data_IF_610731343124
#
_entry.id   IF_610731343124
#
_cell.length_a   1.000
_cell.length_b   1.000
_cell.length_c   1.000
_cell.angle_alpha   90.00
_cell.angle_beta   90.00
_cell.angle_gamma   90.00
#
_symmetry.space_group_name_H-M   'P 1'
#
loop_
_entity.id
_entity.type
_entity.pdbx_description
1 polymer ?
#
# COMPACT_ATOMS: atom_id res chain seq x y z
N UNK A 1 -0.79 -5.15 6.36
CA UNK A 1 0.33 -4.95 5.08
C UNK A 1 1.80 -4.68 5.69
N UNK A 2 2.70 -4.97 5.05
CA UNK A 2 4.15 -5.12 5.21
C UNK A 2 5.11 -3.72 5.57
N UNK A 3 6.02 -3.30 5.99
CA UNK A 3 6.76 -2.46 5.41
C UNK A 3 8.20 -2.05 5.04
N UNK A 4 8.79 -1.53 4.79
CA UNK A 4 9.32 -1.51 4.21
C UNK A 4 10.65 -0.18 4.51
N UNK A 5 11.98 -0.22 4.73
CA UNK A 5 12.79 1.01 5.30
C UNK A 5 13.71 0.58 4.69
N UNK A 6 14.33 1.76 3.88
CA UNK A 6 16.05 1.36 3.20
C UNK A 6 16.64 2.88 3.97
N UNK A 7 17.71 2.64 3.99
CA UNK A 7 19.14 3.74 4.48
C UNK A 7 19.92 3.45 3.70
N UNK A 8 20.52 4.62 3.30
CA UNK A 8 22.15 4.41 2.45
C UNK A 8 23.25 4.62 3.84
N UNK A 9 24.30 3.70 3.61
CA UNK A 9 25.17 2.96 4.56
C UNK A 9 26.70 3.28 3.57
N UNK A 10 26.95 4.14 3.73
CA UNK A 10 28.31 4.67 2.52
C UNK A 10 29.79 3.93 3.12
N UNK A 11 29.64 3.37 4.63
CA UNK A 11 30.79 2.66 5.43
C UNK A 11 29.85 1.61 6.42
N UNK A 12 30.33 0.55 6.48
CA UNK A 12 29.71 -0.01 8.15
C UNK A 12 29.29 0.59 8.70
N UNK A 13 28.23 0.39 9.73
CA UNK A 13 27.80 1.21 10.76
C UNK A 13 27.35 2.57 10.78
N UNK A 14 27.75 3.30 9.96
CA UNK A 14 26.93 4.53 9.37
C UNK A 14 25.24 4.74 10.07
N UNK A 15 24.58 3.52 9.44
CA UNK A 15 23.10 3.58 9.57
C UNK A 15 22.89 3.02 10.84
N UNK A 16 23.36 2.84 12.11
CA UNK A 16 22.77 1.50 13.01
C UNK A 16 22.03 2.46 13.80
N UNK A 17 21.92 4.13 14.28
CA UNK A 17 21.84 4.80 14.99
C UNK A 17 20.14 4.99 14.15
N UNK A 18 20.06 5.34 12.67
CA UNK A 18 18.74 5.71 11.81
C UNK A 18 17.99 4.34 12.21
N UNK A 19 18.38 2.80 11.75
CA UNK A 19 18.27 1.53 11.62
C UNK A 19 17.34 1.32 13.19
N UNK A 20 18.15 1.49 14.15
CA UNK A 20 17.80 1.59 15.64
C UNK A 20 15.97 2.42 15.79
N UNK A 21 16.12 3.33 14.72
CA UNK A 21 15.03 4.34 15.02
C UNK A 21 13.95 3.71 14.34
N UNK A 22 14.14 2.92 12.80
CA UNK A 22 13.08 2.59 12.52
C UNK A 22 12.44 1.48 13.09
N UNK A 23 13.46 0.17 13.24
CA UNK A 23 13.13 -0.62 14.26
C UNK A 23 11.88 -0.48 15.26
N UNK A 24 12.57 0.16 16.05
CA UNK A 24 11.44 0.60 16.75
C UNK A 24 9.96 1.70 16.78
N UNK A 25 10.09 2.42 15.37
CA UNK A 25 8.89 2.69 14.80
C UNK A 25 8.36 1.94 14.44
N UNK A 26 8.79 0.30 13.64
CA UNK A 26 7.90 -0.78 13.27
C UNK A 26 7.30 -1.33 14.28
N UNK A 27 7.82 -1.57 15.46
CA UNK A 27 7.27 -2.29 16.72
C UNK A 27 6.55 -1.65 17.25
N UNK A 28 6.19 -0.31 16.83
CA UNK A 28 5.18 0.64 17.31
C UNK A 28 3.85 0.82 16.73
N UNK A 29 4.53 0.42 15.59
CA UNK A 29 2.96 -0.04 14.80
C UNK A 29 2.47 -1.44 14.39
N UNK A 30 3.18 -1.90 15.61
CA UNK A 30 2.66 -3.82 15.81
C UNK A 30 3.39 -4.71 14.94
N UNK A 31 4.26 -4.15 14.15
CA UNK A 31 5.11 -5.30 13.31
C UNK A 31 5.73 -5.86 14.06
N UNK A 32 5.34 -7.40 14.02
CA UNK A 32 6.63 -8.23 15.27
C UNK A 32 8.09 -8.82 15.20
N UNK A 33 8.46 -8.82 13.55
CA UNK A 33 9.79 -9.20 13.18
C UNK A 33 9.79 -7.91 12.26
N UNK A 34 11.31 -7.89 11.89
CA UNK A 34 11.79 -6.89 10.96
C UNK A 34 13.02 -7.60 10.57
N UNK A 35 13.45 -7.83 9.00
CA UNK A 35 14.30 -8.48 8.26
C UNK A 35 15.64 -7.29 7.98
N UNK A 36 16.46 -7.93 8.16
CA UNK A 36 17.26 -7.29 7.55
C UNK A 36 18.53 -7.66 6.46
N UNK A 37 18.61 -6.34 5.51
CA UNK A 37 19.14 -7.20 4.29
C UNK A 37 20.35 -5.98 4.19
N UNK A 38 21.76 -6.32 3.94
CA UNK A 38 22.24 -5.35 3.36
C UNK A 38 23.12 -5.60 1.72
N UNK A 39 23.19 -4.54 0.98
CA UNK A 39 23.86 -4.38 -0.55
C UNK A 39 23.66 -3.21 -0.94
N UNK A 40 24.88 -3.34 -2.09
CA UNK A 40 25.51 -1.96 -2.62
C UNK A 40 25.81 -0.62 -2.12
N UNK A 41 25.66 -0.44 -0.30
CA UNK A 41 26.23 0.64 0.14
C UNK A 41 24.48 1.00 0.92
N UNK A 42 23.38 0.21 1.14
CA UNK A 42 21.89 0.29 0.97
C UNK A 42 22.12 -0.73 2.29
N UNK A 43 21.09 -0.41 3.89
CA UNK A 43 20.48 -1.37 4.17
C UNK A 43 18.91 -1.52 3.87
N UNK A 44 18.43 -2.51 3.71
CA UNK A 44 16.79 -2.66 3.59
C UNK A 44 16.33 -3.81 4.81
N UNK A 45 15.55 -2.71 5.55
CA UNK A 45 14.33 -3.62 6.70
C UNK A 45 13.12 -4.03 5.93
N UNK A 46 12.75 -5.18 6.04
CA UNK A 46 11.22 -5.51 5.62
C UNK A 46 10.51 -5.73 6.81
N UNK A 47 9.24 -5.75 7.10
CA UNK A 47 8.30 -5.83 7.97
C UNK A 47 7.35 -6.51 7.37
N UNK A 48 7.60 -8.10 7.62
CA UNK A 48 6.39 -8.63 7.07
C UNK A 48 4.99 -8.08 7.73
N UNK A 49 3.82 -8.92 7.39
CA UNK A 49 2.60 -8.41 7.83
C UNK A 49 2.61 -8.73 9.63
N UNK A 50 1.42 -7.63 9.69
CA UNK A 50 1.27 -7.99 11.40
C UNK A 50 0.34 -8.95 11.54
N UNK A 51 -0.44 -9.54 10.75
CA UNK A 51 -1.29 -10.65 10.75
C UNK A 51 -1.22 -11.39 9.82
N UNK A 52 -1.15 -12.93 9.87
CA UNK A 52 -0.79 -13.91 8.86
C UNK A 52 -1.01 -12.99 7.07
N UNK A 53 -0.44 -13.31 6.35
CA UNK A 53 -0.35 -13.52 4.82
C UNK A 53 0.46 -13.97 4.39
N UNK A 54 0.80 -14.06 2.55
CA UNK A 54 1.54 -14.59 2.10
C UNK A 54 3.04 -13.48 2.19
N UNK A 55 3.85 -14.20 2.15
CA UNK A 55 5.49 -14.12 2.32
C UNK A 55 5.86 -13.09 1.22
N UNK A 56 5.85 -11.84 1.37
CA UNK A 56 6.37 -10.73 0.22
C UNK A 56 7.84 -11.02 0.17
N UNK A 57 8.34 -11.98 -0.08
CA UNK A 57 10.15 -12.20 -0.35
C UNK A 57 10.29 -13.06 -1.27
N UNK A 58 10.99 -12.47 -2.21
CA UNK A 58 11.85 -13.78 -3.32
C UNK A 58 13.34 -13.69 -3.24
N UNK A 59 13.60 -14.96 -3.84
CA UNK A 59 15.03 -14.97 -3.67
C UNK A 59 15.75 -15.78 -4.69
N UNK A 60 17.06 -15.53 -5.43
CA UNK A 60 17.24 -15.97 -6.47
C UNK A 60 18.89 -15.83 -6.68
N UNK A 61 20.20 -16.17 -5.90
CA UNK A 61 21.27 -16.14 -5.84
C UNK A 61 21.55 -14.94 -4.95
N UNK A 62 22.19 -13.89 -5.67
CA UNK A 62 22.23 -12.24 -5.19
C UNK A 62 20.89 -11.32 -5.27
N UNK A 63 20.03 -12.43 -6.05
CA UNK A 63 19.12 -11.15 -6.60
C UNK A 63 17.61 -11.38 -5.73
N UNK A 64 16.76 -10.66 -5.62
CA UNK A 64 16.08 -10.40 -4.89
C UNK A 64 14.73 -9.58 -4.95
N UNK A 65 13.67 -9.52 -4.45
CA UNK A 65 11.99 -8.96 -4.77
C UNK A 65 11.74 -8.73 -3.17
N UNK A 66 11.33 -7.55 -2.84
CA UNK A 66 10.40 -8.11 -1.56
C UNK A 66 9.78 -6.68 -1.73
N UNK A 67 8.56 -6.91 -1.35
CA UNK A 67 7.50 -6.21 -1.32
C UNK A 67 6.32 -5.75 0.28
N UNK A 68 5.96 -4.42 0.32
CA UNK A 68 5.21 -3.86 1.28
C UNK A 68 3.56 -3.79 0.46
N UNK A 69 2.85 -4.19 1.26
CA UNK A 69 1.13 -3.91 0.68
C UNK A 69 0.29 -5.22 0.06
N UNK A 70 -0.20 -4.99 -1.46
CA UNK A 70 -0.93 -6.25 -1.91
C UNK A 70 -0.56 -6.20 -3.15
N UNK A 71 0.91 -7.57 -3.51
CA UNK A 71 0.99 -7.42 -5.03
C UNK A 71 0.69 -8.87 -5.78
N UNK A 72 -0.11 -8.47 -6.57
CA UNK A 72 -0.84 -9.41 -7.69
C UNK A 72 0.90 -9.98 -9.11
N UNK A 73 1.04 -10.62 -9.63
CA UNK A 73 1.79 -10.85 -10.57
C UNK A 73 1.23 -12.02 -11.32
N UNK A 74 0.97 -11.85 -12.36
CA UNK A 74 0.58 -12.71 -13.77
C UNK A 74 -0.84 -13.84 -12.97
N UNK A 75 -1.20 -13.60 -12.55
CA UNK A 75 -2.27 -14.51 -11.47
C UNK A 75 -2.11 -15.06 -10.08
N UNK A 76 -0.34 -14.81 -9.64
CA UNK A 76 -0.03 -15.08 -8.71
C UNK A 76 0.14 -13.94 -7.10
N UNK A 77 0.43 -14.81 -6.60
CA UNK A 77 0.33 -13.77 -5.26
C UNK A 77 1.76 -14.18 -4.51
N UNK A 78 2.24 -13.14 -3.29
CA UNK A 78 3.07 -13.55 -2.21
C UNK A 78 4.79 -13.94 -3.15
N UNK A 79 5.03 -15.19 -2.55
CA UNK A 79 6.48 -14.82 -3.11
C UNK A 79 6.13 -15.97 -4.26
N UNK A 80 5.60 -16.44 -4.56
CA UNK A 80 5.41 -17.54 -5.91
C UNK A 80 5.28 -16.12 -7.18
N UNK A 81 4.48 -14.87 -6.65
CA UNK A 81 4.84 -13.56 -7.84
C UNK A 81 5.95 -13.01 -8.11
N UNK A 82 6.27 -12.86 -6.51
CA UNK A 82 7.59 -12.47 -6.39
C UNK A 82 8.97 -12.74 -7.29
N UNK A 83 8.53 -14.20 -7.23
CA UNK A 83 9.46 -15.19 -8.31
C UNK A 83 9.85 -14.65 -9.22
N UNK A 84 8.30 -14.93 -9.74
CA UNK A 84 7.95 -15.05 -11.17
C UNK A 84 8.07 -13.73 -11.51
N UNK A 85 8.08 -12.84 -11.01
CA UNK A 85 8.21 -11.25 -11.42
C UNK A 85 9.92 -11.25 -11.06
N UNK A 86 10.64 -11.34 -10.66
CA UNK A 86 12.27 -11.48 -10.55
C UNK A 86 12.51 -12.49 -11.38
N UNK A 87 12.13 -12.87 -11.90
CA UNK A 87 12.32 -13.97 -13.17
C UNK A 87 12.55 -13.17 -14.51
N UNK A 88 11.46 -12.64 -14.34
CA UNK A 88 10.78 -12.27 -16.37
C UNK A 88 11.05 -10.56 -16.41
N UNK A 89 10.70 -9.79 -15.14
CA UNK A 89 10.30 -8.34 -15.55
C UNK A 89 12.15 -7.55 -15.32
N UNK A 90 12.01 -6.97 -16.49
CA UNK A 90 12.86 -5.63 -16.54
C UNK A 90 12.40 -4.41 -15.66
N UNK A 91 12.99 -3.81 -14.30
CA UNK A 91 12.54 -3.30 -13.63
C UNK A 91 11.97 -1.75 -14.46
N UNK A 92 12.81 -1.24 -15.34
CA UNK A 92 12.78 -0.21 -16.37
C UNK A 92 11.46 -0.29 -17.32
N UNK A 93 10.74 -1.47 -17.32
CA UNK A 93 9.87 -1.76 -18.13
C UNK A 93 8.92 -3.03 -17.93
N UNK A 94 8.47 -2.61 -16.59
CA UNK A 94 7.21 -3.43 -15.68
C UNK A 94 5.95 -3.24 -17.18
N UNK A 95 5.58 -5.02 -17.31
CA UNK A 95 4.27 -5.34 -17.61
C UNK A 95 3.24 -4.98 -17.14
N UNK A 96 2.52 -3.82 -16.88
CA UNK A 96 1.69 -3.38 -16.08
C UNK A 96 0.19 -3.87 -16.32
N UNK A 97 0.14 -4.94 -17.46
CA UNK A 97 -1.18 -5.89 -17.67
C UNK A 97 -1.06 -6.79 -17.09
N UNK A 98 0.07 -7.25 -16.01
CA UNK A 98 0.00 -8.40 -15.17
C UNK A 98 0.08 -8.34 -14.06
N UNK A 99 0.73 -6.85 -13.49
CA UNK A 99 0.74 -6.33 -12.28
C UNK A 99 -0.64 -5.08 -11.51
N UNK A 100 -0.92 -5.67 -10.75
CA UNK A 100 -1.85 -5.47 -10.05
C UNK A 100 -1.56 -5.13 -8.53
N UNK A 101 -2.13 -4.37 -7.78
CA UNK A 101 -2.17 -4.33 -5.88
C UNK A 101 -2.04 -3.02 -5.77
N UNK A 102 -2.01 -2.48 -4.06
CA UNK A 102 -0.94 -1.66 -4.02
C UNK A 102 -0.23 -1.77 -3.61
N UNK A 103 1.23 -1.64 -3.48
CA UNK A 103 2.53 -2.31 -3.13
C UNK A 103 3.37 -1.11 -3.37
N UNK A 104 4.64 -1.26 -2.66
CA UNK A 104 5.92 -0.91 -2.34
C UNK A 104 6.95 -2.14 -2.74
N UNK A 105 7.74 -2.05 -3.82
CA UNK A 105 8.70 -3.43 -4.78
C UNK A 105 9.97 -2.45 -4.77
N UNK A 106 11.00 -3.41 -3.57
CA UNK A 106 12.65 -3.08 -3.95
C UNK A 106 12.86 -4.49 -4.22
N UNK A 107 13.26 -4.38 -5.55
CA UNK A 107 13.65 -5.66 -6.47
C UNK A 107 15.44 -5.44 -6.82
N UNK A 108 16.35 -5.99 -6.31
CA UNK A 108 17.74 -6.52 -7.09
C UNK A 108 17.77 -7.23 -7.97
N UNK A 109 18.56 -7.07 -9.21
CA UNK A 109 18.24 -7.73 -10.65
C UNK A 109 19.71 -7.68 -10.65
N UNK A 110 20.61 -8.34 -11.56
CA UNK A 110 21.51 -8.48 -12.56
C UNK A 110 22.30 -7.29 -11.68
N UNK A 111 22.49 -7.26 -10.19
CA UNK A 111 23.73 -6.11 -9.75
C UNK A 111 23.06 -4.80 -9.54
N UNK A 112 21.87 -4.31 -10.15
CA UNK A 112 21.07 -3.31 -10.17
C UNK A 112 20.06 -3.59 -8.93
N UNK A 113 19.50 -2.48 -8.23
CA UNK A 113 18.39 -2.22 -6.96
C UNK A 113 17.85 -1.26 -7.70
N UNK A 114 16.54 -1.55 -7.51
CA UNK A 114 15.32 -0.85 -7.85
C UNK A 114 14.19 -0.69 -6.80
N UNK A 115 13.73 0.82 -6.38
CA UNK A 115 12.38 0.85 -5.50
C UNK A 115 11.38 1.34 -6.67
N UNK A 116 10.25 0.86 -6.60
CA UNK A 116 9.12 0.67 -7.62
C UNK A 116 7.80 1.16 -6.84
N UNK A 117 7.03 2.11 -7.44
CA UNK A 117 5.52 2.20 -6.61
C UNK A 117 4.71 1.19 -7.27
N UNK A 118 2.94 1.10 -6.87
CA UNK A 118 2.16 0.31 -7.61
C UNK A 118 2.00 1.55 -8.69
N UNK A 119 0.79 1.06 -9.68
CA UNK A 119 0.79 1.80 -10.66
C UNK A 119 0.00 3.12 -10.47
N UNK A 120 -0.40 3.81 -9.42
CA UNK A 120 -0.71 5.33 -9.34
C UNK A 120 0.29 5.97 -7.51
N UNK A 121 0.91 5.45 -7.41
CA UNK A 121 1.85 5.37 -5.84
C UNK A 121 1.23 5.54 -4.74
N UNK A 122 -0.19 4.55 -5.05
CA UNK A 122 -1.31 4.49 -3.92
C UNK A 122 -0.90 4.17 -2.37
N UNK A 123 -0.06 2.89 -2.51
CA UNK A 123 0.99 2.98 -1.49
C UNK A 123 2.26 3.22 -1.45
N UNK A 124 1.58 4.68 -0.35
CA UNK A 124 2.74 5.70 -0.37
C UNK A 124 4.38 5.25 0.24
N UNK A 125 5.46 5.57 -0.38
CA UNK A 125 6.40 5.62 -0.66
C UNK A 125 7.09 6.97 -0.10
N UNK A 126 8.05 7.18 0.58
CA UNK A 126 8.64 8.56 1.53
C UNK A 126 9.81 8.53 1.25
N UNK A 127 10.67 9.48 0.87
CA UNK A 127 12.00 9.98 0.97
C UNK A 127 12.39 11.28 1.61
N UNK A 128 13.61 11.24 2.08
CA UNK A 128 14.00 12.40 2.04
C UNK A 128 14.48 13.23 0.52
N UNK A 129 14.62 14.78 0.70
CA UNK A 129 15.38 15.10 -0.50
C UNK A 129 16.75 14.34 -1.22
N UNK A 130 17.49 13.94 -0.55
CA UNK A 130 19.07 13.11 -0.82
C UNK A 130 18.63 11.87 -1.08
N UNK A 131 17.30 11.09 -0.85
CA UNK A 131 17.09 10.08 -1.07
C UNK A 131 18.05 9.20 0.23
N UNK A 132 18.44 9.68 1.07
CA UNK A 132 19.53 9.01 2.38
C UNK A 132 18.65 8.39 2.77
N UNK A 133 17.21 8.50 2.81
CA UNK A 133 16.03 7.58 3.76
C UNK A 133 14.82 7.52 2.50
N UNK A 134 14.13 6.05 2.75
CA UNK A 134 13.21 6.08 1.82
C UNK A 134 12.49 4.75 2.75
N UNK A 135 10.81 5.20 2.95
CA UNK A 135 10.44 4.74 3.39
C UNK A 135 8.99 4.49 3.48
N UNK A 136 7.68 2.74 3.53
CA UNK A 136 6.51 3.32 3.81
C UNK A 136 5.89 3.67 4.42
N UNK A 137 6.64 4.04 5.87
CA UNK A 137 6.56 4.44 7.02
C UNK A 137 6.24 6.06 6.96
N UNK A 138 5.38 6.90 6.92
CA UNK A 138 5.91 8.23 7.15
C UNK A 138 6.79 8.82 8.23
N UNK A 139 6.23 7.85 9.67
CA UNK A 139 6.60 8.34 10.88
C UNK A 139 8.52 7.66 11.16
N UNK A 140 8.80 6.01 9.98
CA UNK A 140 10.13 6.39 10.54
C UNK A 140 11.31 7.22 9.34
N UNK A 141 9.94 7.72 8.25
CA UNK A 141 11.39 8.33 7.44
C UNK A 141 11.45 10.10 8.16
N UNK A 142 10.28 10.27 8.91
CA UNK A 142 10.61 11.57 9.59
C UNK A 142 11.07 11.24 10.92
N UNK A 143 11.76 10.38 11.56
CA UNK A 143 12.31 10.28 12.93
C UNK A 143 13.58 9.79 12.43
N UNK A 144 13.96 9.73 11.63
CA UNK A 144 15.16 8.78 10.62
C UNK A 144 16.29 10.41 10.17
N UNK A 145 15.46 11.53 10.09
CA UNK A 145 16.01 13.23 10.25
C UNK A 145 16.78 13.55 11.23
N UNK A 146 17.48 14.26 11.45
CA UNK A 146 18.08 15.03 12.42
C UNK A 146 17.26 16.01 12.71
N UNK A 147 15.98 16.66 11.79
CA UNK A 147 15.06 17.79 11.93
C UNK A 147 14.93 17.73 11.24
N UNK A 148 13.19 17.82 11.19
CA UNK A 148 11.87 18.13 10.31
C UNK A 148 11.60 19.45 10.97
N UNK A 149 10.56 19.92 10.10
CA UNK A 149 9.47 21.58 9.84
C UNK A 149 8.34 21.01 9.35
N UNK A 150 7.20 21.95 9.62
CA UNK A 150 5.80 21.70 8.94
C UNK A 150 6.39 22.61 7.96
N UNK A 151 5.33 22.17 6.52
CA UNK A 151 5.60 22.69 5.52
C UNK A 151 3.86 23.26 5.59
N UNK A 152 3.65 24.78 5.57
CA UNK A 152 2.61 24.75 5.82
C UNK A 152 1.75 24.87 4.54
N UNK A 153 2.11 25.40 2.99
CA UNK A 153 1.28 24.75 1.88
C UNK A 153 0.51 23.43 2.45
N UNK A 154 1.51 22.23 2.66
CA UNK A 154 1.25 20.55 2.85
C UNK A 154 0.00 20.98 4.12
N UNK A 155 0.44 21.68 5.23
CA UNK A 155 -0.77 21.85 6.45
C UNK A 155 -2.10 22.64 5.91
N UNK A 156 -1.79 23.40 5.19
CA UNK A 156 -3.50 23.75 4.33
C UNK A 156 -3.83 22.86 3.61
N UNK A 157 -3.17 22.01 2.70
CA UNK A 157 -3.96 21.36 1.74
C UNK A 157 -4.71 20.07 2.89
N UNK A 158 -3.67 20.11 3.84
CA UNK A 158 -4.23 18.69 4.23
C UNK A 158 -5.45 18.55 4.94
N UNK A 159 -5.49 19.90 5.75
CA UNK A 159 -6.46 20.80 6.41
C UNK A 159 -8.23 20.95 5.76
N UNK A 160 -7.58 21.35 4.59
CA UNK A 160 -8.77 21.43 3.50
C UNK A 160 -9.39 19.93 2.75
N UNK A 161 -8.21 19.27 2.36
CA UNK A 161 -8.55 18.18 1.33
C UNK A 161 -8.70 16.49 1.67
N UNK A 162 -8.16 16.64 2.70
CA UNK A 162 -7.42 15.61 4.06
C UNK A 162 -6.22 14.41 3.50
N UNK A 163 -5.57 15.69 2.18
CA UNK A 163 -4.38 15.05 1.71
C UNK A 163 -3.36 16.03 1.32
N UNK A 164 -2.17 15.96 0.96
CA UNK A 164 -1.24 16.67 0.68
C UNK A 164 -1.48 16.74 -0.76
N UNK A 165 -1.42 17.67 -2.15
CA UNK A 165 -1.00 17.58 -3.23
C UNK A 165 0.20 17.17 -3.84
N UNK A 166 0.33 16.79 -4.80
CA UNK A 166 1.85 15.93 -5.37
C UNK A 166 2.52 14.65 -4.58
N UNK A 167 3.67 15.60 -4.61
CA UNK A 167 4.61 14.92 -4.33
C UNK A 167 5.26 15.60 -2.74
N UNK A 168 4.37 16.28 -2.40
CA UNK A 168 4.78 17.14 -1.26
C UNK A 168 4.24 15.92 0.11
N UNK A 169 4.60 16.44 1.40
CA UNK A 169 3.83 15.87 2.47
C UNK A 169 3.79 17.15 3.33
N UNK A 170 3.19 17.23 5.02
CA UNK A 170 2.95 18.03 5.62
C UNK A 170 4.01 18.28 6.44
N UNK A 171 5.78 17.83 6.09
CA UNK A 171 6.68 18.25 6.59
C UNK A 171 7.78 18.33 5.02
N UNK A 172 8.49 19.63 5.57
CA UNK A 172 9.33 20.25 4.02
C UNK A 172 10.53 18.72 4.10
N UNK A 173 11.25 18.57 4.60
CA UNK A 173 12.20 17.25 4.56
C UNK A 173 11.57 16.15 3.98
N UNK A 174 10.06 15.56 3.64
CA UNK A 174 9.65 14.12 3.62
C UNK A 174 8.83 14.40 2.16
N UNK A 175 9.39 13.70 1.40
CA UNK A 175 8.81 14.20 -0.21
C UNK A 175 8.11 12.26 -0.35
N UNK A 176 6.95 12.24 -1.26
CA UNK A 176 6.30 10.82 -1.86
C UNK A 176 7.05 10.70 -2.64
N UNK A 177 7.45 9.28 -3.48
CA UNK A 177 7.93 8.58 -4.78
C UNK A 177 6.23 8.62 -5.77
N UNK A 178 6.00 9.51 -6.64
CA UNK A 178 5.14 10.03 -7.49
C UNK A 178 4.91 8.76 -8.34
N UNK A 179 3.50 8.54 -9.22
CA UNK A 179 3.67 6.87 -9.87
C UNK A 179 4.55 6.88 -11.02
N UNK A 180 5.27 7.94 -11.52
CA UNK A 180 5.82 7.65 -13.04
C UNK A 180 7.23 7.59 -12.84
N UNK A 181 7.87 6.80 -11.68
CA UNK A 181 9.14 7.18 -10.71
C UNK A 181 9.74 5.58 -10.63
N UNK A 182 10.59 5.57 -10.66
CA UNK A 182 11.88 4.41 -10.59
C UNK A 182 13.08 4.95 -9.75
N UNK A 183 13.24 4.82 -8.51
CA UNK A 183 14.36 4.81 -7.93
C UNK A 183 15.76 3.72 -7.92
N UNK A 184 16.57 3.49 -8.95
CA UNK A 184 17.57 3.10 -8.77
C UNK A 184 18.81 3.27 -7.87
N UNK A 185 18.99 2.28 -6.76
CA UNK A 185 19.81 2.52 -5.79
C UNK A 185 21.11 2.12 -6.48
N UNK A 186 22.38 3.51 -5.66
CA UNK A 186 23.88 3.04 -6.30
C UNK A 186 24.37 3.66 -4.99
N UNK A 187 25.74 3.27 -5.24
CA UNK A 187 26.41 3.45 -3.99
C UNK A 187 27.17 4.98 -4.02
N UNK A 188 26.72 5.43 -4.78
CA UNK A 188 26.86 7.18 -4.41
C UNK A 188 25.69 7.64 -4.10
N UNK A 189 24.61 7.40 -4.50
CA UNK A 189 23.20 7.75 -3.92
C UNK A 189 21.86 7.02 -4.64
N UNK A 190 20.88 8.16 -5.40
CA UNK A 190 19.99 7.49 -6.31
C UNK A 190 20.39 7.89 -7.95
N UNK A 191 19.74 7.26 -8.44
CA UNK A 191 19.35 7.35 -9.99
C UNK A 191 17.91 7.43 -9.80
N UNK A 192 17.06 8.84 -10.63
CA UNK A 192 15.85 8.39 -11.03
C UNK A 192 15.20 8.21 -12.22
N UNK A 193 14.40 7.41 -12.68
CA UNK A 193 13.85 6.99 -13.87
C UNK A 193 12.59 7.50 -14.17
N UNK A 194 12.50 8.38 -15.30
CA UNK A 194 11.13 8.46 -15.08
C UNK A 194 9.94 7.14 -16.47
N UNK A 195 9.37 6.21 -15.91
CA UNK A 195 8.93 5.70 -16.37
C UNK A 195 7.07 5.59 -16.86
N UNK A 196 6.93 5.70 -18.28
CA UNK A 196 5.53 5.95 -18.68
C UNK A 196 5.02 4.87 -18.42
N UNK A 197 3.65 4.99 -17.98
CA UNK A 197 3.01 3.83 -17.15
C UNK A 197 1.64 4.32 -18.64
N UNK A 198 1.09 2.84 -19.03
CA UNK A 198 0.03 2.65 -20.09
C UNK A 198 -1.13 3.74 -19.91
N UNK A 199 -1.81 4.61 -20.12
CA UNK A 199 -3.22 5.10 -19.95
C UNK A 199 -3.78 4.74 -20.92
N UNK A 200 -5.41 4.87 -20.64
CA UNK A 200 -6.33 4.03 -21.54
C UNK A 200 -6.48 5.60 -22.11
N UNK A 201 -6.85 5.08 -23.46
CA UNK A 201 -6.61 6.21 -25.04
C UNK A 201 -7.93 7.08 -24.52
N UNK A 202 -8.53 8.05 -24.60
CA UNK A 202 -8.95 8.85 -24.75
C UNK A 202 -10.72 8.41 -24.75
N UNK A 203 -11.89 8.73 -24.07
CA UNK A 203 -13.28 8.10 -23.75
C UNK A 203 -13.26 7.87 -25.02
N UNK A 204 -13.57 6.26 -25.34
CA UNK A 204 -14.08 5.64 -26.57
C UNK A 204 -15.62 5.99 -26.33
N UNK A 205 -15.90 6.56 -27.58
CA UNK A 205 -17.59 7.03 -28.22
C UNK A 205 -18.46 6.05 -27.28
N UNK A 206 -17.80 4.75 -26.76
CA UNK A 206 -18.77 3.31 -26.34
C UNK A 206 -20.19 3.91 -25.92
N UNK A 207 -21.10 3.56 -26.01
CA UNK A 207 -22.43 3.52 -25.01
C UNK A 207 -22.48 3.18 -23.71
N UNK A 208 -22.81 3.73 -23.05
CA UNK A 208 -22.73 4.01 -21.29
C UNK A 208 -23.02 2.25 -21.07
N UNK A 209 -23.65 1.90 -21.50
CA UNK A 209 -24.67 0.28 -21.47
C UNK A 209 -22.90 -0.59 -21.73
N UNK A 210 -22.60 -0.68 -22.45
CA UNK A 210 -21.59 -1.65 -22.85
C UNK A 210 -20.36 -1.45 -21.68
N UNK A 211 -19.99 -0.02 -21.48
CA UNK A 211 -18.90 0.03 -20.49
C UNK A 211 -19.46 0.07 -19.35
N UNK A 212 -20.51 0.19 -18.81
CA UNK A 212 -21.09 -0.60 -17.58
C UNK A 212 -20.91 -2.34 -17.21
N UNK A 213 -21.37 -3.01 -18.36
CA UNK A 213 -21.00 -4.09 -18.43
C UNK A 213 -19.51 -4.86 -18.48
N UNK A 214 -18.60 -4.03 -19.20
CA UNK A 214 -17.19 -4.08 -19.23
C UNK A 214 -16.85 -3.83 -17.54
N UNK A 215 -17.37 -2.73 -17.24
CA UNK A 215 -16.45 -2.27 -15.48
C UNK A 215 -17.53 -3.21 -14.32
N UNK A 216 -18.42 -4.12 -14.64
CA UNK A 216 -18.64 -5.05 -13.94
C UNK A 216 -18.26 -6.29 -14.41
N UNK A 217 -18.04 -6.71 -15.39
CA UNK A 217 -17.10 -7.94 -15.32
C UNK A 217 -15.83 -8.10 -14.64
N UNK A 218 -15.00 -6.79 -15.25
CA UNK A 218 -13.69 -6.44 -14.09
C UNK A 218 -13.91 -6.53 -12.87
N UNK A 219 -14.82 -5.65 -12.44
CA UNK A 219 -15.01 -5.53 -10.74
C UNK A 219 -14.86 -7.09 -10.48
N UNK A 220 -16.30 -7.90 -11.00
CA UNK A 220 -16.42 -9.24 -10.65
C UNK A 220 -14.86 -10.49 -10.56
N UNK A 221 -14.37 -9.87 -11.78
CA UNK A 221 -13.21 -10.60 -12.12
C UNK A 221 -11.69 -10.00 -11.25
N UNK A 222 -11.88 -9.30 -10.63
CA UNK A 222 -11.10 -8.96 -9.81
C UNK A 222 -11.62 -9.65 -8.31
N UNK A 223 -12.14 -8.85 -8.03
CA UNK A 223 -13.02 -9.80 -6.27
C UNK A 223 -13.09 -11.29 -6.53
N UNK A 224 -13.44 -11.90 -7.58
CA UNK A 224 -12.98 -13.43 -7.65
C UNK A 224 -11.34 -13.75 -7.55
N UNK A 225 -10.77 -12.64 -8.45
CA UNK A 225 -9.19 -13.39 -8.29
C UNK A 225 -8.83 -13.11 -6.21
N UNK A 226 -9.27 -11.93 -5.90
CA UNK A 226 -8.87 -11.99 -4.69
C UNK A 226 -9.59 -13.04 -3.16
N UNK A 227 -10.94 -13.59 -3.94
CA UNK A 227 -11.72 -14.95 -2.99
C UNK A 227 -10.61 -15.74 -3.13
N UNK A 228 -10.15 -16.08 -4.73
CA UNK A 228 -9.44 -17.29 -4.92
C UNK A 228 -8.12 -17.25 -4.07
N UNK A 229 -7.21 -16.16 -3.95
CA UNK A 229 -5.56 -16.38 -3.72
C UNK A 229 -6.16 -16.17 -2.12
N UNK A 230 -7.21 -15.46 -1.03
CA UNK A 230 -7.22 -14.97 0.36
C UNK A 230 -8.22 -15.65 1.14
N UNK A 231 -9.18 -16.60 0.40
CA UNK A 231 -10.12 -17.38 0.47
C UNK A 231 -11.28 -16.68 1.20
N UNK A 232 -12.31 -16.98 1.28
CA UNK A 232 -13.78 -16.05 1.69
C UNK A 232 -14.11 -15.24 3.32
N UNK A 233 -13.16 -16.04 4.20
CA UNK A 233 -12.92 -15.20 5.26
C UNK A 233 -12.83 -13.59 5.39
N UNK A 234 -14.06 -12.85 4.43
CA UNK A 234 -13.72 -11.47 4.16
C UNK A 234 -14.43 -10.17 5.32
N UNK A 235 -13.47 -9.41 5.68
CA UNK A 235 -14.68 -8.44 6.44
C UNK A 235 -14.71 -7.34 5.51
N UNK A 236 -16.28 -6.56 5.34
CA UNK A 236 -16.60 -5.81 5.01
C UNK A 236 -17.32 -4.89 5.44
N UNK A 237 -16.97 -3.58 5.66
CA UNK A 237 -17.47 -2.86 6.19
C UNK A 237 -18.61 -2.53 5.30
N UNK A 238 -20.36 -1.79 5.67
CA UNK A 238 -21.32 -1.94 4.81
C UNK A 238 -21.81 -0.53 5.79
N UNK A 239 -21.77 0.35 4.61
CA UNK A 239 -22.15 1.91 5.53
C UNK A 239 -23.71 2.06 4.55
N UNK A 240 -23.97 3.65 4.53
CA UNK A 240 -24.56 4.16 3.43
C UNK A 240 -24.25 4.31 2.39
N UNK A 241 -23.03 4.53 2.26
CA UNK A 241 -22.22 4.49 1.33
C UNK A 241 -22.20 3.67 -0.20
N UNK A 242 -22.05 4.38 -1.14
CA UNK A 242 -22.55 4.01 -2.42
C UNK A 242 -21.14 2.37 -2.87
N UNK A 243 -20.19 2.50 -2.55
CA UNK A 243 -18.73 2.09 -2.77
C UNK A 243 -18.93 0.78 -2.18
N UNK A 244 -19.14 1.07 -0.37
CA UNK A 244 -19.34 -0.21 0.10
C UNK A 244 -20.40 -1.29 0.30
N UNK A 245 -21.60 -0.48 -0.74
CA UNK A 245 -22.51 -1.21 -1.14
C UNK A 245 -22.32 -2.34 -2.12
N UNK A 246 -21.37 -1.47 -3.26
CA UNK A 246 -21.43 -1.77 -4.36
C UNK A 246 -20.32 -3.13 -4.59
N UNK A 247 -19.05 -3.13 -3.19
CA UNK A 247 -18.14 -4.04 -3.08
C UNK A 247 -19.17 -5.28 -2.12
N UNK A 248 -20.44 -5.05 -1.24
CA UNK A 248 -21.31 -6.28 -1.06
C UNK A 248 -21.93 -7.14 -2.14
N UNK A 249 -22.61 -6.27 -2.81
CA UNK A 249 -22.99 -6.81 -4.08
C UNK A 249 -22.29 -7.87 -5.26
N UNK A 250 -21.25 -7.26 -4.89
CA UNK A 250 -20.12 -8.53 -5.88
C UNK A 250 -19.96 -9.48 -5.32
N UNK A 251 -19.19 -9.16 -3.82
CA UNK A 251 -18.99 -10.28 -2.79
C UNK A 251 -20.47 -11.32 -3.04
N UNK A 252 -21.48 -11.04 -2.80
CA UNK A 252 -22.73 -11.73 -3.04
C UNK A 252 -22.92 -12.61 -3.76
N UNK A 253 -23.16 -11.40 -5.36
CA UNK A 253 -23.08 -12.78 -6.71
C UNK A 253 -21.90 -13.67 -6.91
N UNK A 254 -20.90 -13.33 -6.40
CA UNK A 254 -19.88 -14.46 -5.83
C UNK A 254 -20.26 -15.77 -5.46
N UNK A 255 -21.02 -15.30 -3.95
CA UNK A 255 -21.79 -16.71 -3.44
C UNK A 255 -20.55 -16.25 -1.82
N UNK A 256 -19.82 -15.30 -2.13
CA UNK A 256 -19.02 -15.37 -0.16
C UNK A 256 -20.07 -14.78 0.25
N UNK A 257 -19.97 -15.00 1.40
CA UNK A 257 -20.85 -14.48 2.84
C UNK A 257 -20.00 -14.00 3.79
N UNK A 258 -19.64 -12.54 3.12
CA UNK A 258 -18.69 -11.79 4.15
C UNK A 258 -19.39 -11.46 6.04
N UNK A 259 -18.14 -11.42 6.53
CA UNK A 259 -18.77 -10.87 7.99
C UNK A 259 -18.92 -8.80 7.67
N UNK A 260 -20.41 -8.54 8.26
CA UNK A 260 -20.49 -7.10 7.51
C UNK A 260 -19.87 -6.30 9.01
N UNK A 261 -19.86 -4.87 8.92
CA UNK A 261 -20.16 -4.22 9.87
C UNK A 261 -20.07 -2.82 9.66
N UNK A 262 -20.54 -2.21 10.63
CA UNK A 262 -20.53 -0.76 10.49
C UNK A 262 -20.03 0.46 11.91
N UNK A 263 -19.39 1.08 11.88
CA UNK A 263 -19.36 2.04 13.13
C UNK A 263 -19.96 3.53 12.70
N UNK A 264 -20.12 3.60 13.91
CA UNK A 264 -20.61 5.06 14.18
C UNK A 264 -21.54 5.26 15.09
N UNK A 265 -22.32 6.61 15.24
CA UNK A 265 -23.71 7.32 15.87
C UNK A 265 -24.95 6.00 15.22
N UNK A 266 -25.72 5.62 16.55
CA UNK A 266 -26.51 4.55 15.69
C UNK A 266 -27.85 5.40 14.90
N UNK A 267 -27.71 6.37 14.87
CA UNK A 267 -29.09 7.32 14.17
C UNK A 267 -28.32 7.95 13.19
N UNK A 268 -26.67 7.76 12.20
CA UNK A 268 -26.25 7.66 11.25
C UNK A 268 -27.04 7.32 10.31
N UNK A 269 -26.94 8.15 9.07
CA UNK A 269 -27.55 7.47 7.75
C UNK A 269 -26.84 6.09 7.44
N UNK A 270 -25.39 5.61 7.75
CA UNK A 270 -24.32 5.18 7.46
C UNK A 270 -24.82 3.77 8.12
N UNK A 271 -25.31 3.70 9.41
CA UNK A 271 -25.14 3.07 10.54
C UNK A 271 -26.79 2.46 10.55
N UNK A 272 -27.74 3.14 9.94
CA UNK A 272 -29.42 2.58 9.91
C UNK A 272 -29.32 1.96 8.08
N UNK A 273 -28.69 2.71 7.27
CA UNK A 273 -29.03 2.08 6.05
C UNK A 273 -28.03 0.74 5.64
N UNK A 274 -26.85 0.64 6.19
CA UNK A 274 -25.77 -0.60 6.29
C UNK A 274 -26.70 -2.05 6.84
N UNK A 275 -27.63 -1.33 8.15
CA UNK A 275 -28.30 -2.57 8.71
C UNK A 275 -29.23 -2.75 7.97
N UNK A 276 -29.86 -1.61 7.45
CA UNK A 276 -31.46 -2.27 6.91
C UNK A 276 -30.73 -3.24 5.70
N UNK A 277 -29.81 -2.98 5.04
CA UNK A 277 -29.14 -3.60 3.42
C UNK A 277 -29.26 -5.07 3.80
N UNK A 278 -27.80 -5.21 5.25
CA UNK A 278 -27.53 -6.39 5.70
C UNK A 278 -28.72 -7.20 5.92
N UNK A 279 -29.49 -6.54 6.84
CA UNK A 279 -31.09 -7.26 7.23
C UNK A 279 -31.69 -8.29 5.78
N UNK A 280 -31.91 -7.29 5.17
CA UNK A 280 -33.07 -7.25 4.09
C UNK A 280 -32.27 -8.48 3.23
N UNK A 281 -30.88 -9.03 3.09
CA UNK A 281 -29.75 -9.90 2.71
C UNK A 281 -29.41 -10.97 3.53
N UNK A 282 -30.39 -11.15 4.74
CA UNK A 282 -30.22 -11.97 5.66
C UNK A 282 -28.56 -12.38 6.37
N UNK A 283 -27.88 -11.01 6.53
CA UNK A 283 -26.67 -10.82 7.11
C UNK A 283 -26.82 -10.00 7.86
N UNK A 284 -26.14 -10.42 9.08
CA UNK A 284 -26.17 -9.81 11.04
C UNK A 284 -24.78 -8.74 10.26
N UNK A 285 -25.66 -7.56 10.79
CA UNK A 285 -24.25 -6.57 10.79
C UNK A 285 -23.73 -6.34 11.90
N UNK A 286 -22.52 -6.26 12.29
CA UNK A 286 -22.25 -5.91 13.59
C UNK A 286 -21.64 -3.95 13.62
N UNK A 287 -22.44 -3.71 14.35
CA UNK A 287 -22.96 -2.32 14.73
C UNK A 287 -21.29 -2.41 15.96
N UNK A 288 -20.53 -0.91 15.43
CA UNK A 288 -19.39 -0.86 16.38
C UNK A 288 -19.70 1.02 16.75
N UNK A 289 -19.87 0.35 17.93
CA UNK A 289 -20.56 2.14 18.80
C UNK A 289 -19.05 2.65 18.64
N UNK A 290 -19.07 3.60 18.01
CA UNK A 290 -18.03 4.69 18.61
C UNK A 290 -18.48 6.35 19.15
N UNK A 291 -18.61 6.33 20.39
CA UNK A 291 -18.49 7.33 20.91
C UNK A 291 -17.55 8.49 20.03
N UNK A 292 -17.84 9.14 19.91
CA UNK A 292 -17.23 10.78 19.04
C UNK A 292 -17.21 11.63 20.31
N UNK A 293 -17.65 11.58 21.47
CA UNK A 293 -17.30 12.52 22.83
C UNK A 293 -15.81 12.74 22.57
N UNK A 294 -15.86 13.94 22.48
CA UNK A 294 -14.40 15.01 22.19
C UNK A 294 -13.63 14.63 23.70
N UNK A 295 -13.75 13.91 24.62
CA UNK A 295 -13.60 13.51 26.07
C UNK A 295 -12.68 12.25 26.17
N UNK A 296 -12.88 11.55 24.67
CA UNK A 296 -12.64 9.70 24.96
C UNK A 296 -11.89 9.24 24.04
N UNK A 297 -10.74 9.84 23.64
CA UNK A 297 -9.84 8.83 23.13
C UNK A 297 -10.02 7.77 24.01
N UNK A 298 -10.38 6.65 23.67
CA UNK A 298 -10.08 5.08 24.35
C UNK A 298 -8.81 4.70 25.04
N UNK A 299 -8.21 4.33 26.36
CA UNK A 299 -7.01 4.27 26.54
C UNK A 299 -6.79 3.22 25.86
N UNK A 300 -5.57 3.37 25.08
CA UNK A 300 -4.68 2.34 24.60
C UNK A 300 -4.75 1.57 25.18
N UNK A 301 -5.59 0.09 24.88
CA UNK A 301 -5.13 -1.39 25.61
C UNK A 301 -3.94 -1.87 24.75
#
# INVERSE_FOLDING_TARGET
MGGIFLVREPHPGAADAVLATARNQFGRHGFPRVEERRFGGWVLLHAPYIVGGPELIAERGEDFAVAAGTLAYDGLVGAAALARLLAECDPLSLDWTKLAGQFALVIRKDGRTFVVTDYFAAFQVYHDPAYAVISTSFLAAAKALPRVSFAHQGLYEYAFNAAVLGDDTVLNEIKRIGPNRVIELTAEGVRQHTVAKPLPDAPTGQPVAKRLARHSELLHAVVAEQLHHFGDAVQCPLSGGLDSRLVFAVLRSLGCRPHLYVYGPATSPDVTIGRQIGEAEGFKVEWIDYDWNLNGIPPKK
#
